data_IF_595620629782
#
_entry.id   IF_595620629782
#
_cell.length_a   1.000
_cell.length_b   1.000
_cell.length_c   1.000
_cell.angle_alpha   90.00
_cell.angle_beta   90.00
_cell.angle_gamma   90.00
#
_symmetry.space_group_name_H-M   'P 1'
#
loop_
_entity.id
_entity.type
_entity.pdbx_description
1 polymer ?
#
# COMPACT_ATOMS: atom_id res chain seq x y z
N UNK A 1 -75.99 -13.83 -6.33
CA UNK A 1 -74.87 -15.01 -5.22
C UNK A 1 -73.80 -14.79 -5.75
N UNK A 2 -72.81 -13.64 -4.38
CA UNK A 2 -71.65 -13.34 -4.62
C UNK A 2 -71.15 -14.34 -3.98
N UNK A 3 -70.00 -15.29 -4.42
CA UNK A 3 -69.11 -16.46 -3.41
C UNK A 3 -68.28 -15.27 -2.78
N UNK A 4 -68.35 -15.36 -1.77
CA UNK A 4 -67.06 -14.34 -1.09
C UNK A 4 -66.13 -15.39 -0.51
N UNK A 5 -64.52 -15.92 -1.46
CA UNK A 5 -63.33 -16.49 -1.07
C UNK A 5 -62.95 -15.48 0.07
N UNK A 6 -62.53 -16.58 1.27
CA UNK A 6 -61.98 -15.94 2.32
C UNK A 6 -60.38 -16.59 2.13
N UNK A 7 -59.26 -16.01 1.87
CA UNK A 7 -58.31 -16.52 1.35
C UNK A 7 -57.89 -16.11 2.96
N UNK A 8 -57.25 -16.88 3.61
CA UNK A 8 -56.50 -16.90 4.59
C UNK A 8 -54.79 -17.14 5.14
N UNK A 9 -54.37 -16.01 4.51
CA UNK A 9 -52.49 -15.39 4.23
C UNK A 9 -51.85 -16.11 6.51
N UNK A 10 -51.46 -17.28 5.53
CA UNK A 10 -50.68 -17.92 6.86
C UNK A 10 -49.40 -16.77 6.97
N UNK A 11 -48.90 -16.16 7.86
CA UNK A 11 -47.92 -14.97 7.77
C UNK A 11 -46.85 -16.00 8.96
N UNK A 12 -46.26 -16.77 8.01
CA UNK A 12 -44.89 -17.76 8.80
C UNK A 12 -44.00 -16.95 9.17
N UNK A 13 -43.56 -16.32 9.93
CA UNK A 13 -42.60 -15.28 10.89
C UNK A 13 -41.20 -16.66 11.27
N UNK A 14 -40.85 -17.04 9.89
CA UNK A 14 -39.38 -17.96 10.26
C UNK A 14 -38.03 -17.06 10.86
N UNK A 15 -38.41 -15.90 11.26
CA UNK A 15 -36.90 -15.60 12.01
C UNK A 15 -36.76 -16.16 13.25
N UNK A 16 -36.19 -16.79 13.67
CA UNK A 16 -35.52 -17.62 14.73
C UNK A 16 -34.46 -16.01 15.63
N UNK A 17 -35.13 -14.87 16.39
CA UNK A 17 -34.29 -13.96 16.57
C UNK A 17 -33.32 -14.74 17.94
N UNK A 18 -32.62 -15.33 17.69
CA UNK A 18 -31.56 -16.07 18.57
C UNK A 18 -31.23 -14.64 19.75
N UNK A 19 -31.71 -14.74 21.08
CA UNK A 19 -31.60 -14.04 21.76
C UNK A 19 -29.88 -13.59 22.36
N UNK A 20 -29.63 -12.51 22.11
CA UNK A 20 -27.90 -11.79 21.79
C UNK A 20 -27.40 -12.71 23.57
N UNK A 21 -26.42 -13.24 23.32
CA UNK A 21 -26.02 -13.96 25.49
C UNK A 21 -24.60 -12.90 25.01
N UNK A 22 -24.30 -12.14 26.18
CA UNK A 22 -22.99 -11.81 26.17
C UNK A 22 -22.32 -12.38 27.21
N UNK A 23 -21.11 -12.80 26.88
CA UNK A 23 -20.07 -13.36 27.55
C UNK A 23 -18.96 -12.74 27.87
N UNK A 24 -18.45 -12.64 29.16
CA UNK A 24 -17.15 -11.74 29.57
C UNK A 24 -16.21 -12.67 30.06
N UNK A 25 -14.79 -12.66 29.80
CA UNK A 25 -13.84 -13.29 29.93
C UNK A 25 -12.84 -13.17 31.49
N UNK A 26 -13.48 -14.14 32.04
CA UNK A 26 -12.71 -13.94 33.14
C UNK A 26 -11.47 -13.55 33.49
N UNK A 27 -10.68 -13.69 32.58
CA UNK A 27 -9.47 -13.08 32.95
C UNK A 27 -8.15 -14.21 32.77
N UNK A 28 -6.90 -13.94 32.93
CA UNK A 28 -5.82 -14.75 32.08
C UNK A 28 -5.54 -15.72 31.07
N UNK A 29 -4.52 -15.76 31.03
CA UNK A 29 -4.32 -16.92 29.83
C UNK A 29 -5.12 -17.95 29.89
N UNK A 30 -5.73 -18.86 28.23
CA UNK A 30 -6.09 -20.04 28.51
C UNK A 30 -7.44 -20.02 26.79
N UNK A 31 -8.02 -21.03 26.85
CA UNK A 31 -8.62 -21.74 25.20
C UNK A 31 -9.46 -20.62 25.26
N UNK A 32 -10.09 -20.42 24.57
CA UNK A 32 -11.36 -19.73 23.89
C UNK A 32 -12.69 -20.71 24.08
N UNK A 33 -12.04 -21.89 23.99
CA UNK A 33 -13.07 -23.38 24.14
C UNK A 33 -13.30 -23.49 25.56
N UNK A 34 -12.74 -23.35 26.56
CA UNK A 34 -12.76 -23.38 28.26
C UNK A 34 -14.07 -22.63 28.80
N UNK A 35 -15.25 -23.01 28.72
CA UNK A 35 -16.14 -22.77 29.08
C UNK A 35 -16.19 -22.40 30.82
N UNK A 36 -15.71 -22.66 31.41
CA UNK A 36 -15.22 -21.93 32.58
C UNK A 36 -14.44 -20.48 32.67
N UNK A 37 -13.76 -20.18 31.64
CA UNK A 37 -13.27 -19.15 31.31
C UNK A 37 -14.03 -17.57 30.83
N UNK A 38 -15.52 -18.19 30.88
CA UNK A 38 -16.50 -17.39 30.45
C UNK A 38 -17.70 -16.92 31.15
N UNK A 39 -18.69 -15.83 31.72
CA UNK A 39 -19.31 -15.66 32.41
C UNK A 39 -20.80 -15.15 31.40
N UNK A 40 -21.65 -15.13 31.21
CA UNK A 40 -22.05 -16.44 31.71
C UNK A 40 -21.61 -18.08 31.55
N UNK A 41 -21.56 -18.78 32.26
CA UNK A 41 -20.77 -20.30 31.76
C UNK A 41 -21.14 -21.06 30.53
N UNK A 42 -20.60 -21.27 29.56
CA UNK A 42 -20.78 -21.24 28.18
C UNK A 42 -19.60 -20.97 26.83
N UNK A 43 -19.74 -21.56 25.85
CA UNK A 43 -18.69 -20.51 25.19
C UNK A 43 -19.20 -19.57 24.00
N UNK A 44 -19.18 -18.51 24.27
CA UNK A 44 -19.78 -17.85 22.58
C UNK A 44 -19.49 -18.66 20.82
N UNK A 45 -20.05 -19.08 20.51
CA UNK A 45 -19.66 -19.85 19.51
C UNK A 45 -21.60 -19.51 18.21
N UNK A 46 -21.82 -18.99 18.56
CA UNK A 46 -23.74 -18.75 17.66
C UNK A 46 -23.22 -17.44 17.18
N UNK A 47 -23.94 -17.12 15.87
CA UNK A 47 -24.54 -16.50 15.34
C UNK A 47 -24.83 -14.84 16.14
N UNK A 48 -25.20 -14.82 17.31
CA UNK A 48 -26.38 -13.91 18.49
C UNK A 48 -25.20 -13.72 19.44
N UNK A 49 -24.35 -14.42 19.84
CA UNK A 49 -23.55 -14.48 20.57
C UNK A 49 -22.69 -13.12 20.50
N UNK A 50 -22.27 -12.11 21.98
CA UNK A 50 -21.07 -11.35 22.14
C UNK A 50 -20.21 -11.75 22.67
N UNK A 51 -19.00 -11.64 23.01
CA UNK A 51 -17.96 -11.55 23.72
C UNK A 51 -16.83 -10.30 24.17
N UNK A 52 -16.69 -10.19 25.36
CA UNK A 52 -16.13 -9.38 26.03
C UNK A 52 -14.79 -10.13 26.84
N UNK A 53 -13.70 -9.11 26.08
CA UNK A 53 -12.32 -9.85 26.72
C UNK A 53 -11.59 -8.53 27.67
N UNK A 54 -11.71 -8.85 28.61
CA UNK A 54 -10.70 -7.30 29.43
C UNK A 54 -9.91 -7.91 30.11
N UNK A 55 -8.39 -8.02 29.78
CA UNK A 55 -7.09 -8.51 30.25
C UNK A 55 -6.56 -7.26 30.64
N UNK A 56 -6.03 -7.69 31.92
CA UNK A 56 -4.78 -6.92 31.73
C UNK A 56 -3.39 -7.52 31.93
N UNK A 57 -2.68 -6.76 30.63
CA UNK A 57 -0.74 -7.50 30.91
C UNK A 57 -0.85 -7.88 29.35
N UNK A 58 0.01 -9.25 29.93
CA UNK A 58 0.55 -10.25 28.36
C UNK A 58 -0.42 -11.55 28.66
N UNK A 59 -1.62 -11.14 28.98
CA UNK A 59 -2.74 -12.11 29.01
C UNK A 59 -2.99 -12.88 27.60
N UNK A 60 -3.08 -14.27 27.08
CA UNK A 60 -3.77 -14.56 25.94
C UNK A 60 -4.59 -15.66 26.03
N UNK A 61 -5.87 -15.00 25.10
CA UNK A 61 -6.89 -16.02 24.76
C UNK A 61 -6.11 -16.76 23.37
N UNK A 62 -6.51 -17.93 23.10
CA UNK A 62 -6.06 -19.02 21.98
C UNK A 62 -7.48 -19.74 21.80
N UNK A 63 -7.45 -19.51 20.37
CA UNK A 63 -8.66 -20.06 19.65
C UNK A 63 -8.18 -20.98 18.72
N UNK A 64 -9.47 -22.36 19.03
CA UNK A 64 -8.67 -24.14 18.18
C UNK A 64 -9.63 -24.36 17.71
N UNK A 65 -10.72 -23.55 17.59
CA UNK A 65 -11.93 -23.64 16.95
C UNK A 65 -12.23 -22.66 15.57
N UNK A 66 -13.47 -22.53 15.22
CA UNK A 66 -14.09 -21.46 14.53
C UNK A 66 -15.75 -20.79 14.92
N UNK A 67 -15.69 -20.09 16.26
CA UNK A 67 -16.64 -19.33 16.77
C UNK A 67 -17.29 -18.36 15.81
N UNK A 68 -18.44 -18.64 15.33
CA UNK A 68 -19.13 -17.41 14.67
C UNK A 68 -19.87 -16.50 15.84
N UNK A 69 -19.63 -15.66 15.86
CA UNK A 69 -19.88 -14.64 16.96
C UNK A 69 -20.64 -13.56 16.41
N UNK A 70 -21.59 -12.59 16.96
CA UNK A 70 -22.40 -11.36 16.69
C UNK A 70 -21.25 -10.46 16.65
N UNK A 71 -20.50 -10.14 17.85
CA UNK A 71 -19.72 -9.10 18.67
C UNK A 71 -18.70 -9.37 19.59
N UNK A 72 -17.85 -8.70 19.22
CA UNK A 72 -16.08 -9.01 20.33
C UNK A 72 -15.48 -7.53 20.28
N UNK A 73 -15.56 -7.41 21.91
CA UNK A 73 -14.93 -6.08 22.58
C UNK A 73 -14.33 -6.75 23.21
N UNK A 74 -12.81 -5.92 22.75
CA UNK A 74 -11.65 -6.36 23.12
C UNK A 74 -11.29 -4.76 24.16
N UNK A 75 -10.56 -5.03 25.57
CA UNK A 75 -9.78 -4.29 26.51
C UNK A 75 -8.68 -4.69 26.84
N UNK A 76 -7.94 -5.93 25.71
CA UNK A 76 -6.77 -6.26 26.50
C UNK A 76 -6.03 -7.28 24.91
N UNK A 77 -5.46 -8.09 24.89
CA UNK A 77 -4.72 -8.66 23.77
C UNK A 77 -5.09 -10.04 23.71
N UNK A 78 -5.47 -10.37 22.29
CA UNK A 78 -6.20 -12.05 22.03
C UNK A 78 -5.46 -12.49 20.86
N UNK A 79 -4.90 -13.72 21.06
CA UNK A 79 -4.28 -14.45 19.88
C UNK A 79 -5.22 -15.98 19.38
N UNK A 80 -5.11 -15.45 18.09
CA UNK A 80 -6.11 -16.15 17.10
C UNK A 80 -5.12 -16.99 16.37
N UNK A 81 -5.05 -18.70 17.09
CA UNK A 81 -4.19 -19.34 16.25
C UNK A 81 -4.49 -19.94 15.36
N UNK A 82 -3.77 -20.80 14.47
CA UNK A 82 -3.86 -21.18 13.10
C UNK A 82 -4.95 -22.06 12.96
N UNK A 83 -5.14 -22.99 13.99
CA UNK A 83 -6.05 -23.60 13.57
C UNK A 83 -7.92 -23.47 13.88
N UNK A 84 -8.13 -22.22 14.94
CA UNK A 84 -9.22 -21.82 14.79
C UNK A 84 -9.42 -20.22 14.26
N UNK A 85 -10.33 -20.00 12.78
CA UNK A 85 -10.62 -18.67 12.66
C UNK A 85 -11.44 -17.89 13.33
N UNK A 86 -11.42 -16.90 13.46
CA UNK A 86 -12.94 -16.27 13.97
C UNK A 86 -13.63 -15.25 13.04
N UNK A 87 -14.97 -15.90 12.87
CA UNK A 87 -15.72 -15.26 12.23
C UNK A 87 -16.79 -14.57 13.15
N UNK A 88 -17.23 -13.18 12.30
CA UNK A 88 -18.10 -12.28 13.20
C UNK A 88 -18.93 -11.93 12.45
N UNK A 89 -20.36 -11.59 12.71
CA UNK A 89 -21.43 -10.74 12.11
C UNK A 89 -21.51 -9.14 11.83
N UNK A 90 -21.31 -8.73 13.17
CA UNK A 90 -20.96 -7.33 13.29
C UNK A 90 -20.08 -6.29 13.47
N UNK A 91 -19.51 -6.78 14.35
CA UNK A 91 -18.13 -5.88 14.71
C UNK A 91 -17.17 -6.21 15.94
N UNK A 92 -15.94 -6.14 15.83
CA UNK A 92 -15.08 -6.21 15.99
C UNK A 92 -14.36 -4.54 17.22
N UNK A 93 -14.67 -4.89 18.29
CA UNK A 93 -13.90 -3.18 19.25
C UNK A 93 -12.68 -3.37 19.62
N UNK A 94 -11.71 -3.00 19.77
CA UNK A 94 -10.75 -2.57 20.31
C UNK A 94 -10.21 -1.69 21.02
N UNK A 95 -10.50 -1.26 22.43
CA UNK A 95 -10.47 -0.36 22.88
C UNK A 95 -9.38 -0.32 23.43
N UNK A 96 -8.30 -1.25 23.85
CA UNK A 96 -7.04 -1.84 24.54
C UNK A 96 -6.38 -2.95 23.88
N UNK A 97 -4.87 -2.38 24.01
CA UNK A 97 -4.46 -3.86 23.77
C UNK A 97 -4.18 -4.70 22.10
N UNK A 98 -3.94 -5.80 21.87
CA UNK A 98 -4.18 -5.62 20.36
C UNK A 98 -4.38 -7.13 20.12
N UNK A 99 -5.16 -7.84 19.05
CA UNK A 99 -5.40 -8.51 18.41
C UNK A 99 -4.55 -9.18 17.23
N UNK A 100 -4.30 -10.19 17.60
CA UNK A 100 -2.80 -10.94 16.62
C UNK A 100 -3.25 -12.07 15.98
N UNK A 101 -3.56 -12.42 14.60
CA UNK A 101 -3.57 -13.17 14.16
C UNK A 101 -2.28 -13.97 13.25
N UNK A 102 -2.48 -15.26 13.24
CA UNK A 102 -1.34 -16.06 12.64
C UNK A 102 0.31 -16.88 13.19
N UNK A 103 0.07 -16.43 14.59
CA UNK A 103 1.55 -17.19 14.85
C UNK A 103 1.37 -18.90 15.42
N UNK A 104 2.07 -19.79 14.55
CA UNK A 104 1.46 -20.96 13.82
C UNK A 104 1.85 -21.71 12.90
N UNK A 105 1.84 -23.11 12.65
CA UNK A 105 2.61 -24.26 11.80
C UNK A 105 1.94 -23.50 9.62
N UNK A 106 2.90 -23.34 9.23
CA UNK A 106 3.14 -22.84 7.62
C UNK A 106 2.26 -23.94 7.02
N UNK A 107 1.47 -22.81 6.18
CA UNK A 107 0.34 -23.18 5.57
C UNK A 107 -1.27 -23.40 5.71
N UNK A 108 -1.51 -22.87 7.42
CA UNK A 108 -2.41 -22.88 7.65
C UNK A 108 -3.38 -21.22 8.04
N UNK A 109 -4.50 -21.26 7.08
CA UNK A 109 -5.29 -19.86 7.36
C UNK A 109 -5.93 -19.60 8.15
N UNK A 110 -5.68 -18.44 9.29
CA UNK A 110 -6.40 -17.72 10.40
C UNK A 110 -7.23 -16.98 9.59
N UNK A 111 -8.42 -16.13 9.53
CA UNK A 111 -9.25 -15.85 8.74
C UNK A 111 -9.96 -15.39 10.15
N UNK A 112 -9.86 -13.67 9.52
CA UNK A 112 -11.40 -12.87 10.42
C UNK A 112 -11.86 -12.50 9.28
N UNK A 113 -12.90 -13.13 8.92
CA UNK A 113 -14.23 -13.02 8.02
C UNK A 113 -15.41 -12.34 8.61
N UNK A 114 -15.82 -11.50 8.46
CA UNK A 114 -17.51 -11.36 8.34
C UNK A 114 -17.88 -11.84 7.34
N UNK A 115 -19.32 -12.29 8.36
CA UNK A 115 -20.11 -13.46 7.64
C UNK A 115 -21.73 -12.64 6.21
N UNK A 116 -21.52 -11.23 6.75
CA UNK A 116 -22.88 -10.35 6.01
C UNK A 116 -22.31 -9.00 6.58
N UNK A 117 -22.64 -7.93 5.50
CA UNK A 117 -22.91 -7.06 5.68
C UNK A 117 -21.89 -5.84 5.80
N UNK A 118 -21.54 -4.52 6.19
CA UNK A 118 -20.58 -3.99 6.55
C UNK A 118 -20.09 -4.19 7.67
N UNK A 119 -19.37 -4.79 7.49
CA UNK A 119 -18.91 -5.64 9.22
C UNK A 119 -17.43 -4.41 9.22
N UNK A 120 -17.01 -4.30 10.62
CA UNK A 120 -15.79 -3.62 10.55
C UNK A 120 -14.92 -3.87 11.95
N UNK A 121 -13.66 -3.85 11.87
CA UNK A 121 -12.71 -4.44 12.70
C UNK A 121 -12.24 -2.32 13.51
N UNK A 122 -12.72 -2.17 14.42
CA UNK A 122 -12.43 -0.52 14.94
C UNK A 122 -11.67 -0.73 16.03
N UNK A 123 -10.38 0.05 15.86
CA UNK A 123 -9.26 -0.26 16.85
C UNK A 123 -9.37 1.25 17.71
N UNK A 124 -9.79 1.33 18.82
CA UNK A 124 -10.17 3.16 19.20
C UNK A 124 -9.27 3.54 20.53
N UNK A 125 -8.19 2.32 20.36
CA UNK A 125 -7.19 2.97 21.40
C UNK A 125 -6.28 1.54 21.38
N UNK A 126 -6.03 0.65 20.72
CA UNK A 126 -5.06 -0.54 20.58
C UNK A 126 -4.31 -0.90 19.49
N UNK A 127 -4.13 -2.13 19.07
CA UNK A 127 -3.52 -2.34 17.60
C UNK A 127 -4.61 -3.70 17.12
N UNK A 128 -4.36 -3.59 15.89
CA UNK A 128 -4.66 -4.97 14.77
C UNK A 128 -3.24 -5.36 13.95
N UNK A 129 -2.67 -6.68 14.84
CA UNK A 129 -1.55 -6.85 14.35
C UNK A 129 -1.80 -8.61 13.44
N UNK A 130 -1.59 -8.58 12.56
CA UNK A 130 -1.38 -9.60 11.64
C UNK A 130 -0.35 -10.35 11.27
N UNK A 131 -0.06 -11.23 11.62
CA UNK A 131 1.36 -11.74 12.34
C UNK A 131 1.58 -13.18 11.58
N UNK A 132 0.84 -13.34 10.39
CA UNK A 132 1.01 -15.18 9.80
C UNK A 132 1.26 -15.14 8.52
N UNK A 133 1.28 -16.43 7.87
CA UNK A 133 1.49 -16.76 6.61
C UNK A 133 0.86 -17.88 6.31
N UNK A 134 -0.74 -18.00 5.53
CA UNK A 134 -1.20 -16.08 5.09
C UNK A 134 -2.26 -16.22 6.65
N UNK A 135 -2.37 -14.59 6.38
CA UNK A 135 -3.67 -14.07 7.30
C UNK A 135 -4.31 -13.86 6.43
N UNK A 136 -5.57 -13.84 6.58
CA UNK A 136 -7.03 -13.42 5.32
C UNK A 136 -7.67 -12.77 6.00
N UNK A 137 -7.96 -11.66 5.45
CA UNK A 137 -9.03 -10.36 5.55
C UNK A 137 -9.78 -10.06 4.40
N UNK A 138 -10.49 -10.65 4.41
CA UNK A 138 -11.53 -11.13 3.33
C UNK A 138 -13.16 -9.86 3.69
N UNK A 139 -13.33 -8.74 2.76
CA UNK A 139 -14.35 -8.17 2.89
C UNK A 139 -14.85 -7.57 4.49
N UNK A 140 -13.73 -7.44 4.98
CA UNK A 140 -13.23 -6.66 6.37
C UNK A 140 -13.24 -5.36 6.29
N UNK A 141 -14.00 -4.13 6.71
CA UNK A 141 -13.31 -2.51 6.94
C UNK A 141 -12.24 -2.78 8.52
N UNK A 142 -11.13 -2.32 7.91
CA UNK A 142 -10.69 -1.99 8.92
C UNK A 142 -10.04 -0.81 9.42
N UNK A 143 -10.36 -0.21 10.89
CA UNK A 143 -10.80 1.02 10.70
C UNK A 143 -9.38 0.77 11.91
N UNK A 144 -8.19 1.75 11.63
CA UNK A 144 -7.64 2.63 12.85
C UNK A 144 -7.72 3.90 12.78
N UNK A 145 -8.36 4.25 13.92
CA UNK A 145 -8.65 5.68 14.60
C UNK A 145 -7.42 6.40 14.77
N UNK A 146 -7.42 7.77 14.93
CA UNK A 146 -6.35 8.81 15.79
C UNK A 146 -5.63 8.04 16.80
N UNK A 147 -4.62 7.97 16.57
CA UNK A 147 -4.22 7.36 17.95
C UNK A 147 -3.84 5.84 18.21
N UNK A 148 -4.29 4.90 17.45
CA UNK A 148 -4.58 3.60 17.05
C UNK A 148 -3.58 3.20 15.71
N UNK A 149 -2.79 2.19 15.44
CA UNK A 149 -1.94 1.77 14.24
C UNK A 149 -2.21 0.71 14.14
N UNK A 150 -2.74 0.10 12.75
CA UNK A 150 -2.73 -1.15 11.85
C UNK A 150 -1.22 -1.92 11.67
N UNK A 151 -0.77 -2.44 12.07
CA UNK A 151 0.65 -3.07 12.14
C UNK A 151 0.42 -4.59 11.54
N UNK A 152 1.22 -4.74 9.92
CA UNK A 152 1.03 -5.86 9.48
C UNK A 152 2.34 -6.62 9.00
N UNK A 153 2.94 -7.73 9.97
CA UNK A 153 4.18 -8.32 9.94
C UNK A 153 3.97 -9.43 8.74
N UNK A 154 2.63 -9.89 8.48
CA UNK A 154 2.34 -11.19 7.92
C UNK A 154 2.05 -11.07 6.40
N UNK A 155 1.72 -11.48 6.03
CA UNK A 155 1.28 -12.06 4.49
C UNK A 155 -0.33 -11.83 4.43
N UNK A 156 -0.75 -10.70 4.17
CA UNK A 156 -2.49 -10.38 4.34
C UNK A 156 -2.74 -10.37 3.10
N UNK A 157 -4.08 -11.32 2.97
CA UNK A 157 -4.89 -11.57 1.64
C UNK A 157 -6.25 -10.90 1.52
N UNK A 158 -6.74 -10.34 0.71
CA UNK A 158 -8.45 -10.15 1.00
C UNK A 158 -8.61 -9.20 -0.14
N UNK A 159 -9.96 -8.81 -0.35
CA UNK A 159 -10.90 -7.89 -1.18
C UNK A 159 -11.18 -6.52 0.01
N UNK A 160 -11.44 -5.73 -0.56
CA UNK A 160 -12.17 -4.42 0.49
C UNK A 160 -11.52 -3.31 0.51
N UNK A 161 -12.07 -2.26 1.40
CA UNK A 161 -11.91 -1.61 2.12
C UNK A 161 -10.61 -1.57 3.26
N UNK A 162 -9.26 -1.04 3.48
CA UNK A 162 -8.35 -0.57 4.49
C UNK A 162 -8.32 0.85 4.67
N UNK A 163 -9.19 1.57 5.61
CA UNK A 163 -8.85 2.90 6.13
C UNK A 163 -8.52 3.37 7.52
N UNK A 164 -7.39 3.57 7.43
CA UNK A 164 -6.95 4.26 8.61
C UNK A 164 -7.04 5.80 8.76
N UNK A 165 -7.20 6.02 9.81
CA UNK A 165 -7.78 7.54 10.21
C UNK A 165 -6.85 7.78 10.80
N UNK A 166 -5.64 6.68 11.17
CA UNK A 166 -4.48 7.34 11.82
C UNK A 166 -3.28 6.33 10.83
N UNK A 167 -1.72 6.25 10.80
CA UNK A 167 -0.91 5.38 10.36
C UNK A 167 -1.16 3.63 10.25
N UNK A 168 -0.89 3.30 9.04
CA UNK A 168 -0.97 2.06 8.65
C UNK A 168 0.47 1.31 8.26
N UNK A 169 1.27 0.92 9.55
CA UNK A 169 2.38 0.31 9.20
C UNK A 169 2.04 -1.17 8.42
N UNK A 170 2.77 -0.75 7.53
CA UNK A 170 3.42 -2.73 6.58
C UNK A 170 4.73 -3.08 6.50
N UNK A 171 5.15 -3.78 7.40
CA UNK A 171 6.37 -4.29 7.31
C UNK A 171 6.57 -5.73 6.30
N UNK A 172 5.14 -6.25 5.66
CA UNK A 172 4.72 -7.41 5.53
C UNK A 172 4.35 -7.45 3.59
N UNK A 173 3.52 -8.47 3.82
CA UNK A 173 2.77 -8.29 2.15
C UNK A 173 1.43 -8.04 2.03
N UNK A 174 0.92 -6.75 1.64
CA UNK A 174 -0.34 -6.99 1.28
C UNK A 174 -1.12 -7.61 -0.15
N UNK A 175 -1.77 -8.31 -0.28
CA UNK A 175 -2.11 -9.21 -1.92
C UNK A 175 -3.38 -8.76 -1.86
N UNK A 176 -3.75 -7.50 -2.56
CA UNK A 176 -5.30 -7.25 -3.23
C UNK A 176 -5.58 -8.68 -3.75
N UNK A 177 -6.68 -9.45 -4.00
CA UNK A 177 -7.59 -9.93 -4.89
C UNK A 177 -8.77 -9.47 -5.66
N UNK A 178 -9.05 -10.59 -6.41
CA UNK A 178 -10.09 -10.21 -7.68
C UNK A 178 -10.68 -8.78 -7.94
N UNK A 179 -11.65 -8.10 -7.57
CA UNK A 179 -12.06 -6.71 -7.26
C UNK A 179 -11.28 -5.72 -6.90
N UNK A 180 -10.35 -6.39 -5.98
CA UNK A 180 -8.83 -4.85 -5.50
C UNK A 180 -9.10 -4.58 -4.13
N UNK A 181 -8.38 -3.59 -3.94
CA UNK A 181 -8.21 -3.23 -2.72
C UNK A 181 -8.43 -1.64 -2.87
N UNK A 182 -9.30 -1.36 -1.50
CA UNK A 182 -9.30 0.73 -1.65
C UNK A 182 -8.82 0.58 -0.47
N UNK A 183 -7.69 2.00 -0.23
CA UNK A 183 -7.03 2.47 1.05
C UNK A 183 -7.53 3.60 1.25
N UNK A 184 -7.76 4.08 2.49
CA UNK A 184 -7.84 5.62 3.23
C UNK A 184 -7.27 5.75 3.87
N UNK A 185 -6.52 7.20 4.21
CA UNK A 185 -5.87 7.31 5.08
C UNK A 185 -3.90 6.71 4.48
N UNK A 186 -3.02 7.70 5.36
CA UNK A 186 -2.20 7.59 5.20
C UNK A 186 -1.02 5.75 5.45
N UNK A 187 -0.18 4.89 5.07
CA UNK A 187 0.38 4.35 5.23
C UNK A 187 1.75 4.33 4.57
N UNK A 188 2.60 3.53 5.84
CA UNK A 188 4.10 3.81 5.83
C UNK A 188 4.72 2.28 5.39
N UNK A 189 5.05 1.83 4.68
CA UNK A 189 5.59 0.81 4.12
C UNK A 189 7.06 0.85 5.02
N UNK A 190 7.40 -0.35 5.97
CA UNK A 190 9.04 -0.52 6.50
C UNK A 190 9.67 -1.79 5.78
N UNK A 191 9.77 -1.76 4.58
CA UNK A 191 10.41 -3.18 3.53
C UNK A 191 9.48 -3.75 3.10
N UNK A 192 7.71 -3.87 3.97
CA UNK A 192 6.54 -4.18 3.05
C UNK A 192 6.57 -3.60 1.47
N UNK A 193 5.41 -5.27 0.99
CA UNK A 193 4.62 -4.86 -0.45
C UNK A 193 3.52 -4.61 -0.47
N UNK A 194 2.78 -4.20 -1.09
CA UNK A 194 1.24 -4.37 -1.59
C UNK A 194 1.38 -4.61 -3.23
N UNK A 195 0.82 -5.70 -3.44
CA UNK A 195 0.32 -6.42 -4.43
C UNK A 195 -0.20 -7.06 -5.15
N UNK A 196 -0.55 -8.09 -6.24
CA UNK A 196 -1.80 -8.77 -6.49
C UNK A 196 -2.92 -7.41 -7.80
N UNK A 197 -4.13 -8.52 -7.14
CA UNK A 197 -5.53 -7.18 -8.01
C UNK A 197 -5.11 -5.82 -7.61
N UNK A 198 -5.95 -4.74 -8.39
CA UNK A 198 -6.34 -3.66 -8.62
C UNK A 198 -5.98 -2.68 -7.06
N UNK A 199 -5.53 -1.49 -6.67
CA UNK A 199 -5.20 -1.04 -6.30
C UNK A 199 -5.99 0.42 -6.42
N UNK A 200 -7.18 1.07 -4.97
CA UNK A 200 -7.53 2.48 -5.41
C UNK A 200 -6.88 3.32 -3.67
N UNK A 201 -6.22 4.41 -3.89
CA UNK A 201 -5.84 5.30 -3.18
C UNK A 201 -6.45 6.51 -3.29
N UNK A 202 -7.42 6.36 -1.89
CA UNK A 202 -8.33 7.14 -2.14
C UNK A 202 -7.92 8.70 -0.80
N UNK A 203 -7.57 9.44 -1.43
CA UNK A 203 -6.65 10.18 -0.50
C UNK A 203 -5.69 9.95 0.67
N UNK A 204 -5.57 8.84 0.25
CA UNK A 204 -4.05 7.98 0.99
C UNK A 204 -3.06 8.34 0.44
N UNK A 205 -1.98 8.73 1.68
CA UNK A 205 -0.69 9.21 1.18
C UNK A 205 0.26 7.82 1.55
N UNK A 206 0.94 7.22 0.66
CA UNK A 206 1.97 6.17 0.35
C UNK A 206 3.60 6.44 0.70
N UNK A 207 4.16 6.11 1.94
CA UNK A 207 5.91 6.52 2.07
C UNK A 207 6.16 5.19 2.51
N UNK A 208 7.56 4.60 1.53
CA UNK A 208 8.37 3.29 1.41
C UNK A 208 7.96 2.44 0.23
N UNK A 209 8.37 1.50 0.32
CA UNK A 209 7.95 -0.06 -0.03
C UNK A 209 7.73 -0.39 -1.61
N UNK A 210 7.04 -0.95 -1.46
CA UNK A 210 6.66 -1.65 -3.55
C UNK A 210 4.88 -1.67 -3.47
N UNK A 211 5.09 -0.84 -4.51
CA UNK A 211 3.25 -1.38 -4.99
C UNK A 211 3.13 -2.14 -6.52
N UNK A 212 3.12 -3.41 -6.53
CA UNK A 212 2.81 -4.02 -7.58
C UNK A 212 1.27 -4.43 -7.47
N UNK A 213 0.43 -4.05 -7.62
CA UNK A 213 -0.82 -4.37 -7.98
C UNK A 213 -0.70 -4.44 -9.82
N UNK A 214 -1.96 -5.28 -9.72
CA UNK A 214 -2.02 -5.15 -11.37
C UNK A 214 -2.23 -3.42 -12.08
N UNK A 215 -3.35 -2.91 -11.02
CA UNK A 215 -3.16 -1.42 -11.43
C UNK A 215 -3.33 -0.45 -10.40
N UNK A 216 -2.79 0.97 -10.11
CA UNK A 216 -3.16 1.79 -8.99
C UNK A 216 -4.13 2.77 -9.79
N UNK A 217 -5.15 3.30 -8.82
CA UNK A 217 -6.00 4.11 -8.90
C UNK A 217 -6.31 5.25 -7.58
N UNK A 218 -5.10 6.61 -7.80
CA UNK A 218 -4.99 7.60 -7.22
C UNK A 218 -6.68 8.40 -7.79
N UNK A 219 -7.41 8.10 -6.19
CA UNK A 219 -8.63 9.32 -6.13
C UNK A 219 -8.65 10.66 -5.19
N UNK A 220 -8.60 11.40 -5.21
CA UNK A 220 -8.27 12.78 -4.96
C UNK A 220 -9.76 13.66 -4.74
N UNK A 221 -10.32 12.94 -3.43
CA UNK A 221 -11.74 13.25 -2.91
C UNK A 221 -11.77 14.44 -2.15
N UNK A 222 -12.71 15.95 -2.95
CA UNK A 222 -12.48 16.88 -1.81
C UNK A 222 -10.94 17.56 -2.18
N UNK A 223 -10.25 17.46 -3.27
CA UNK A 223 -9.09 18.20 -3.65
C UNK A 223 -7.61 18.36 -2.86
N UNK A 224 -7.82 17.22 -1.97
CA UNK A 224 -6.63 16.54 -1.06
C UNK A 224 -5.51 15.35 -1.96
N UNK A 225 -4.69 15.83 -1.69
CA UNK A 225 -3.35 15.39 -2.90
C UNK A 225 -3.42 13.96 -2.12
N UNK A 226 -3.11 13.14 -3.57
CA UNK A 226 -2.45 11.74 -2.79
C UNK A 226 -0.94 12.16 -2.89
N UNK A 227 -0.10 11.49 -1.85
CA UNK A 227 1.18 11.47 -1.59
C UNK A 227 1.73 10.25 -2.06
N UNK A 228 2.75 10.08 -2.76
CA UNK A 228 3.61 8.84 -2.89
C UNK A 228 5.17 9.39 -2.49
N UNK A 229 6.11 8.42 -1.73
CA UNK A 229 7.23 8.89 -1.29
C UNK A 229 7.80 7.96 -1.19
N UNK A 230 8.81 8.10 -1.55
CA UNK A 230 9.63 6.62 -1.69
C UNK A 230 9.23 5.66 -2.03
N UNK A 231 8.30 5.53 -2.84
CA UNK A 231 7.65 4.10 -3.15
C UNK A 231 8.52 3.67 -4.94
N UNK A 232 8.55 2.06 -4.34
CA UNK A 232 9.03 1.89 -6.03
C UNK A 232 7.37 1.47 -6.77
N UNK A 233 6.82 1.64 -7.85
CA UNK A 233 5.69 1.28 -8.25
C UNK A 233 6.60 -0.29 -9.82
N UNK A 234 6.04 -1.22 -9.24
CA UNK A 234 6.17 -2.11 -9.89
C UNK A 234 4.31 -2.92 -10.72
N UNK A 235 3.43 -2.10 -11.30
CA UNK A 235 2.62 -2.35 -11.58
C UNK A 235 2.51 -2.23 -13.37
N UNK A 236 1.55 -3.24 -13.70
CA UNK A 236 1.93 -3.25 -15.01
C UNK A 236 0.70 -2.79 -15.83
N UNK A 237 -0.13 -1.96 -15.23
CA UNK A 237 -1.00 -0.53 -15.26
C UNK A 237 -0.61 1.06 -14.82
N UNK A 238 0.11 0.83 -14.70
CA UNK A 238 0.84 2.02 -13.84
C UNK A 238 0.02 2.82 -12.81
N UNK A 239 -0.10 3.83 -12.68
CA UNK A 239 -0.92 4.58 -11.77
C UNK A 239 -1.38 5.72 -12.11
N UNK A 240 -2.65 5.46 -12.53
CA UNK A 240 -3.57 6.06 -12.92
C UNK A 240 -4.87 7.90 -11.79
N UNK A 241 -4.43 8.69 -12.47
CA UNK A 241 -4.77 9.94 -11.32
C UNK A 241 -6.18 10.34 -11.58
N UNK A 242 -7.52 10.35 -11.06
CA UNK A 242 -8.49 11.21 -10.86
C UNK A 242 -8.33 12.10 -11.99
N UNK A 243 -9.01 12.87 -13.06
CA UNK A 243 -8.56 14.00 -14.07
C UNK A 243 -8.54 15.73 -13.47
N UNK A 244 -9.49 15.50 -12.10
CA UNK A 244 -9.46 16.92 -11.46
C UNK A 244 -8.47 16.64 -9.70
N UNK A 245 -7.82 15.62 -9.60
CA UNK A 245 -7.25 15.20 -8.83
C UNK A 245 -5.42 15.64 -8.67
N UNK A 246 -5.09 16.08 -7.52
CA UNK A 246 -3.23 16.21 -7.74
C UNK A 246 -2.71 15.29 -7.18
N UNK A 247 -1.51 14.37 -7.54
CA UNK A 247 -0.69 13.75 -7.26
C UNK A 247 0.33 14.16 -6.73
N UNK A 248 1.05 13.63 -5.64
CA UNK A 248 2.62 14.71 -5.30
C UNK A 248 3.62 13.13 -5.38
N UNK A 249 4.50 13.37 -6.30
CA UNK A 249 5.67 11.76 -5.89
C UNK A 249 6.84 12.80 -5.93
N UNK A 250 7.43 11.79 -4.74
CA UNK A 250 8.77 12.50 -3.86
C UNK A 250 9.59 11.16 -3.82
N UNK A 251 10.57 11.46 -4.87
CA UNK A 251 11.83 10.33 -4.91
C UNK A 251 11.33 9.01 -5.41
N UNK A 252 10.50 8.81 -6.59
CA UNK A 252 9.62 7.32 -6.90
C UNK A 252 11.24 6.50 -7.20
N UNK A 253 10.75 4.89 -7.18
CA UNK A 253 11.46 4.10 -7.24
C UNK A 253 10.90 3.30 -9.01
N UNK A 254 11.75 2.97 -9.51
CA UNK A 254 11.77 2.20 -10.91
C UNK A 254 12.39 0.95 -10.95
N UNK A 255 12.11 -0.22 -11.20
CA UNK A 255 12.94 -1.05 -11.38
C UNK A 255 12.86 -2.24 -12.51
N UNK A 256 14.34 -2.25 -12.94
CA UNK A 256 14.60 -2.92 -14.56
C UNK A 256 14.70 -4.21 -14.21
N UNK A 257 14.03 -5.03 -15.43
CA UNK A 257 14.20 -6.50 -15.62
C UNK A 257 15.03 -6.84 -16.28
N UNK A 258 15.84 -8.20 -16.50
CA UNK A 258 16.79 -8.24 -17.55
C UNK A 258 15.86 -8.18 -18.63
N UNK A 259 16.13 -7.17 -19.78
CA UNK A 259 15.91 -7.20 -20.90
C UNK A 259 14.24 -6.96 -21.50
N UNK A 260 13.69 -6.31 -20.32
CA UNK A 260 12.32 -5.91 -20.20
C UNK A 260 12.03 -4.36 -20.57
N UNK A 261 11.47 -3.59 -20.98
CA UNK A 261 11.01 -2.19 -20.43
C UNK A 261 10.35 -2.24 -19.13
N UNK A 262 11.09 -1.28 -18.72
CA UNK A 262 10.59 -1.37 -17.41
C UNK A 262 8.70 -1.13 -16.69
N UNK A 263 8.86 -1.60 -15.64
CA UNK A 263 7.59 -2.44 -15.52
C UNK A 263 7.22 -1.27 -14.98
N UNK A 264 6.90 0.37 -15.04
CA UNK A 264 6.73 1.91 -14.63
C UNK A 264 6.45 2.84 -15.32
N UNK A 265 4.58 2.85 -15.72
CA UNK A 265 4.97 3.86 -16.50
C UNK A 265 4.33 5.35 -15.09
N UNK A 266 4.00 6.11 -14.95
CA UNK A 266 2.92 6.78 -14.42
C UNK A 266 1.74 7.58 -14.80
N UNK A 267 1.14 7.21 -15.57
CA UNK A 267 -0.01 6.98 -16.76
C UNK A 267 -1.31 8.56 -15.79
N UNK A 268 -0.72 9.74 -16.05
CA UNK A 268 -1.94 10.49 -15.50
C UNK A 268 -2.84 11.47 -16.10
N UNK A 269 -3.71 12.04 -15.24
CA UNK A 269 -4.60 12.54 -16.42
C UNK A 269 -4.86 14.01 -15.33
N UNK A 270 -4.53 14.23 -14.39
CA UNK A 270 -4.95 15.49 -13.84
C UNK A 270 -3.19 16.13 -13.68
N UNK A 271 -3.16 17.08 -12.47
CA UNK A 271 -2.31 17.59 -12.22
C UNK A 271 -0.77 16.35 -11.22
N UNK A 272 0.47 16.46 -11.48
CA UNK A 272 1.15 15.48 -10.90
C UNK A 272 2.43 16.83 -10.68
N UNK A 273 2.69 16.44 -9.23
CA UNK A 273 3.68 17.76 -8.97
C UNK A 273 5.32 16.79 -8.63
N UNK A 274 5.96 16.96 -9.08
CA UNK A 274 7.28 15.93 -9.01
C UNK A 274 8.64 16.16 -8.06
N UNK A 275 9.02 15.53 -7.48
CA UNK A 275 10.09 16.29 -6.47
C UNK A 275 11.55 15.23 -6.28
N UNK A 276 12.11 15.45 -5.74
CA UNK A 276 13.54 14.30 -5.64
C UNK A 276 14.20 13.41 -5.98
N UNK A 277 14.82 12.79 -5.99
CA UNK A 277 15.48 11.74 -7.01
C UNK A 277 14.87 10.84 -7.31
N UNK A 278 15.09 10.30 -9.17
CA UNK A 278 14.54 8.91 -8.93
C UNK A 278 15.35 7.73 -8.79
N UNK A 279 15.15 7.02 -7.86
CA UNK A 279 15.30 5.46 -7.65
C UNK A 279 15.49 4.91 -8.50
N UNK A 280 16.51 4.21 -9.17
CA UNK A 280 16.80 3.47 -9.92
C UNK A 280 17.21 2.10 -9.77
N UNK A 281 16.33 1.15 -9.58
CA UNK A 281 17.15 -0.76 -9.26
C UNK A 281 17.24 -1.62 -10.40
N UNK A 282 17.60 -2.55 -9.98
CA UNK A 282 17.48 -3.80 -11.16
C UNK A 282 18.53 -4.13 -11.89
N UNK A 283 18.49 -4.65 -13.19
CA UNK A 283 19.81 -4.46 -13.90
C UNK A 283 19.77 -3.12 -15.04
N UNK A 284 20.72 -2.86 -15.08
CA UNK A 284 21.55 -1.72 -16.47
C UNK A 284 20.76 -2.20 -17.30
N UNK A 285 19.83 -0.71 -17.61
CA UNK A 285 19.04 -1.15 -19.58
C UNK A 285 20.15 -1.51 -20.58
N UNK A 286 19.78 -1.31 -22.03
CA UNK A 286 20.99 -1.15 -22.96
C UNK A 286 21.48 0.54 -23.21
N UNK A 287 22.57 0.61 -23.44
CA UNK A 287 22.98 1.90 -23.31
C UNK A 287 22.18 2.54 -24.29
N UNK A 288 21.36 4.01 -24.07
CA UNK A 288 21.07 4.86 -25.18
C UNK A 288 19.54 4.53 -25.45
N UNK A 289 18.98 3.72 -25.04
CA UNK A 289 17.55 3.19 -24.65
C UNK A 289 17.27 4.13 -23.97
N UNK A 290 15.89 4.94 -24.69
CA UNK A 290 14.96 6.03 -23.95
C UNK A 290 14.02 4.92 -23.32
N UNK A 291 13.54 5.07 -21.75
CA UNK A 291 12.46 4.38 -21.35
C UNK A 291 11.79 5.60 -20.45
N UNK A 292 10.22 5.09 -21.23
CA UNK A 292 9.09 6.44 -20.55
C UNK A 292 8.91 6.35 -18.66
N UNK A 293 9.27 6.99 -17.86
CA UNK A 293 8.72 7.15 -16.99
C UNK A 293 7.51 7.58 -16.20
N UNK A 294 7.36 8.63 -17.15
CA UNK A 294 6.07 9.50 -16.54
C UNK A 294 5.26 9.68 -17.61
N UNK A 295 4.07 9.21 -18.42
CA UNK A 295 3.61 9.63 -19.47
C UNK A 295 1.90 10.00 -18.90
N UNK A 296 1.15 10.91 -19.82
CA UNK A 296 0.51 11.54 -20.11
C UNK A 296 -0.63 10.60 -20.85
N UNK A 297 -1.62 10.18 -20.03
CA UNK A 297 -2.76 9.49 -20.77
C UNK A 297 -3.92 10.02 -21.98
N UNK A 298 -3.61 9.53 -22.89
CA UNK A 298 -4.27 10.35 -24.76
C UNK A 298 -5.01 10.64 -24.29
N UNK A 299 -5.19 12.01 -24.71
CA UNK A 299 -6.75 12.80 -24.44
C UNK A 299 -6.55 13.60 -22.89
N UNK A 300 -5.68 13.33 -22.18
CA UNK A 300 -5.95 13.87 -20.68
C UNK A 300 -5.70 15.45 -20.42
N UNK A 301 -6.47 16.16 -19.94
CA UNK A 301 -5.62 17.25 -19.81
C UNK A 301 -4.94 17.60 -18.31
N UNK A 302 -3.73 16.99 -18.44
CA UNK A 302 -2.70 16.90 -17.61
C UNK A 302 -1.68 18.24 -18.00
N UNK A 303 -1.16 18.03 -16.32
CA UNK A 303 -0.15 19.08 -16.15
C UNK A 303 0.79 18.26 -15.22
N UNK A 304 2.39 18.38 -15.53
CA UNK A 304 3.74 18.08 -14.87
C UNK A 304 3.89 19.60 -14.37
N UNK A 305 3.97 19.45 -12.98
CA UNK A 305 4.76 20.40 -12.14
C UNK A 305 5.92 20.20 -11.65
N UNK A 306 6.90 20.92 -11.01
CA UNK A 306 8.08 20.59 -10.58
C UNK A 306 9.01 19.36 -11.89
N UNK A 307 9.98 19.09 -10.63
CA UNK A 307 10.94 18.17 -12.15
C UNK A 307 11.75 16.77 -11.01
N UNK A 308 12.03 15.76 -11.36
CA UNK A 308 12.82 14.83 -10.79
C UNK A 308 14.28 15.64 -11.00
N UNK A 309 15.34 15.20 -9.72
CA UNK A 309 16.56 16.12 -9.45
C UNK A 309 17.32 15.22 -10.39
N UNK A 310 17.74 14.21 -10.02
CA UNK A 310 18.49 12.93 -10.50
C UNK A 310 18.26 11.54 -10.71
N UNK A 311 18.30 10.94 -11.62
CA UNK A 311 18.57 9.31 -11.12
C UNK A 311 19.72 9.22 -10.27
N UNK A 312 19.28 7.91 -9.46
CA UNK A 312 20.22 7.52 -8.29
C UNK A 312 20.31 6.00 -8.25
N UNK A 313 21.22 5.39 -8.25
CA UNK A 313 21.47 3.79 -8.17
C UNK A 313 21.15 2.99 -9.33
N UNK A 314 21.71 1.72 -9.51
CA UNK A 314 22.51 1.46 -9.15
C UNK A 314 23.86 2.21 -9.88
N UNK A 315 25.14 1.75 -8.55
CA UNK A 315 26.39 2.50 -9.17
C UNK A 315 26.49 2.25 -10.52
N UNK A 316 26.88 3.24 -10.91
CA UNK A 316 27.13 2.97 -12.96
C UNK A 316 28.58 2.29 -12.86
N UNK A 317 28.93 2.53 -14.55
CA UNK A 317 30.44 1.89 -15.00
C UNK A 317 31.29 3.44 -14.89
N UNK A 318 32.05 3.59 -14.87
CA UNK A 318 32.65 4.62 -15.31
C UNK A 318 32.07 5.47 -16.88
N UNK A 319 32.30 6.63 -16.92
CA UNK A 319 31.39 7.73 -18.39
C UNK A 319 30.33 6.91 -18.47
N UNK A 320 29.43 6.81 -17.69
CA UNK A 320 27.86 6.62 -17.56
C UNK A 320 26.90 7.32 -16.94
N UNK A 321 26.05 8.03 -16.83
CA UNK A 321 25.33 8.24 -16.27
C UNK A 321 23.46 8.23 -16.59
N UNK A 322 22.77 8.18 -15.60
CA UNK A 322 21.05 8.49 -15.88
C UNK A 322 20.90 9.91 -16.21
N UNK A 323 20.38 9.70 -17.54
CA UNK A 323 19.76 11.35 -17.92
C UNK A 323 18.31 11.57 -17.84
N UNK A 324 17.92 12.36 -17.33
CA UNK A 324 16.44 12.77 -17.16
C UNK A 324 16.02 13.97 -18.41
N UNK A 325 15.08 13.56 -19.40
CA UNK A 325 14.41 14.52 -20.03
C UNK A 325 13.30 14.65 -19.89
N UNK A 326 12.67 15.92 -19.43
CA UNK A 326 11.67 16.29 -18.96
C UNK A 326 10.98 16.68 -20.21
N UNK A 327 9.86 16.27 -20.95
CA UNK A 327 8.83 16.49 -21.95
C UNK A 327 7.65 17.30 -21.46
N UNK A 328 7.04 17.74 -21.85
CA UNK A 328 5.69 18.81 -22.13
C UNK A 328 5.05 17.33 -21.15
N UNK A 329 4.82 16.19 -21.72
CA UNK A 329 3.40 14.97 -22.10
C UNK A 329 4.22 13.82 -20.69
N UNK A 330 5.34 14.23 -20.41
CA UNK A 330 6.06 13.03 -19.97
C UNK A 330 7.82 13.34 -19.58
N UNK A 331 8.29 12.27 -18.73
CA UNK A 331 9.45 11.74 -18.02
C UNK A 331 10.10 11.11 -19.04
N UNK A 332 11.25 10.99 -20.14
CA UNK A 332 11.91 9.99 -20.44
C UNK A 332 13.04 9.60 -19.28
N UNK A 333 13.83 8.35 -18.83
CA UNK A 333 15.33 8.27 -18.26
C UNK A 333 15.75 7.63 -19.19
N UNK A 334 17.40 7.95 -19.40
CA UNK A 334 18.22 7.24 -20.46
C UNK A 334 19.15 6.56 -19.66
N UNK A 335 19.77 5.37 -19.97
CA UNK A 335 21.48 5.56 -19.77
C UNK A 335 22.12 5.55 -20.61
N UNK A 336 22.91 6.72 -20.56
CA UNK A 336 23.75 7.47 -21.33
C UNK A 336 25.37 7.70 -21.04
N UNK A 337 26.51 8.34 -21.59
CA UNK A 337 27.47 8.76 -21.56
C UNK A 337 27.41 9.90 -20.18
N UNK A 338 28.61 10.18 -19.74
CA UNK A 338 29.15 10.98 -18.61
C UNK A 338 28.40 12.06 -18.90
N UNK A 339 28.88 12.40 -20.35
CA UNK A 339 29.11 13.79 -21.13
C UNK A 339 27.79 14.40 -21.91
N UNK A 340 26.96 13.43 -22.44
CA UNK A 340 25.48 13.07 -23.18
C UNK A 340 25.03 13.97 -21.94
N UNK A 341 24.56 15.09 -22.31
CA UNK A 341 23.74 16.14 -21.71
C UNK A 341 22.44 16.56 -22.43
N UNK A 342 22.36 16.47 -23.35
CA UNK A 342 20.98 16.60 -24.04
C UNK A 342 20.38 15.05 -24.37
N UNK A 343 20.59 13.91 -23.70
CA UNK A 343 20.32 13.09 -24.01
C UNK A 343 20.38 12.44 -25.66
N UNK A 344 20.43 12.57 -26.71
CA UNK A 344 20.77 12.33 -27.54
C UNK A 344 21.59 11.12 -28.39
N UNK A 345 22.37 10.86 -27.64
CA UNK A 345 23.64 9.35 -27.71
C UNK A 345 24.24 9.77 -28.21
N UNK A 346 24.57 11.22 -28.62
CA UNK A 346 26.15 11.35 -28.94
C UNK A 346 26.82 12.23 -27.83
N UNK A 347 28.07 12.37 -28.04
CA UNK A 347 28.79 13.43 -27.29
C UNK A 347 29.34 14.61 -27.92
N UNK A 348 28.81 15.48 -28.14
CA UNK A 348 29.13 16.76 -29.20
C UNK A 348 28.99 17.98 -28.33
N UNK A 349 29.18 19.31 -29.58
CA UNK A 349 28.84 20.53 -28.86
C UNK A 349 27.48 20.99 -28.33
N UNK A 350 25.97 20.41 -28.65
CA UNK A 350 25.12 20.52 -27.81
C UNK A 350 25.28 20.32 -26.80
N UNK A 351 26.14 18.97 -26.15
CA UNK A 351 26.00 18.35 -24.87
C UNK A 351 27.02 19.98 -23.83
N UNK A 352 28.00 20.11 -24.48
CA UNK A 352 28.49 21.00 -23.81
C UNK A 352 27.81 22.14 -23.64
N UNK A 353 26.77 23.03 -24.68
CA UNK A 353 25.68 23.93 -24.22
C UNK A 353 24.94 23.13 -23.26
N UNK A 354 24.45 22.15 -22.95
CA UNK A 354 23.06 21.69 -22.19
C UNK A 354 23.71 21.48 -20.76
N UNK A 355 25.01 21.51 -20.55
CA UNK A 355 25.98 21.29 -19.60
C UNK A 355 25.87 23.01 -18.93
N UNK A 356 26.44 23.72 -19.75
CA UNK A 356 26.98 25.01 -19.42
C UNK A 356 25.67 25.45 -19.01
N UNK A 357 24.15 25.71 -19.58
CA UNK A 357 22.96 26.08 -19.05
C UNK A 357 22.65 25.32 -17.74
N UNK A 358 22.50 23.76 -16.94
CA UNK A 358 22.37 23.47 -15.90
C UNK A 358 23.50 24.03 -14.99
N UNK A 359 24.69 24.09 -15.42
CA UNK A 359 26.13 24.33 -14.67
C UNK A 359 25.27 26.12 -14.02
N UNK A 360 25.47 26.73 -14.97
CA UNK A 360 25.02 28.41 -14.49
C UNK A 360 24.04 28.53 -13.60
N UNK A 361 22.83 27.34 -13.89
CA UNK A 361 21.78 27.46 -13.53
C UNK A 361 22.20 27.14 -11.67
N UNK A 362 22.74 26.44 -11.19
CA UNK A 362 23.17 25.50 -10.57
C UNK A 362 22.05 24.05 -9.92
N UNK A 363 22.18 23.76 -11.30
CA UNK A 363 20.98 22.68 -11.31
C UNK A 363 21.93 21.39 -10.91
N UNK A 364 21.11 20.79 -9.72
CA UNK A 364 21.86 19.08 -9.10
C UNK A 364 22.17 18.74 -10.25
N UNK A 365 21.45 18.31 -11.41
CA UNK A 365 22.06 17.92 -12.76
C UNK A 365 23.24 18.15 -13.47
N UNK A 366 24.01 18.84 -12.82
CA UNK A 366 25.67 19.58 -13.05
C UNK A 366 26.52 18.83 -12.21
N UNK A 367 26.30 18.78 -10.85
CA UNK A 367 26.78 17.85 -9.96
C UNK A 367 27.12 16.42 -10.33
N UNK A 368 28.51 16.33 -11.04
CA UNK A 368 28.90 15.15 -11.64
C UNK A 368 29.67 14.30 -11.21
N UNK A 369 30.71 15.12 -9.86
CA UNK A 369 31.40 14.75 -8.82
C UNK A 369 30.76 13.82 -7.74
N UNK A 370 29.42 14.35 -7.58
CA UNK A 370 28.31 13.76 -6.45
C UNK A 370 29.09 14.55 -5.11
N UNK A 371 29.03 15.44 -4.97
CA UNK A 371 29.58 15.91 -3.56
C UNK A 371 28.83 16.87 -3.46
N UNK A 372 27.50 17.26 -3.51
CA UNK A 372 26.20 17.88 -3.36
C UNK A 372 26.12 19.40 -3.71
N UNK A 373 27.63 20.27 -4.29
CA UNK A 373 27.58 21.22 -4.96
C UNK A 373 27.62 21.13 -6.23
N UNK A 374 27.35 22.52 -7.14
CA UNK A 374 27.68 22.54 -8.80
C UNK A 374 28.90 23.55 -9.00
N UNK A 375 30.49 23.36 -8.86
CA UNK A 375 31.26 23.88 -8.78
C UNK A 375 32.10 23.46 -9.82
N UNK A 376 33.93 24.08 -9.79
CA UNK A 376 34.42 23.95 -10.61
C UNK A 376 35.44 22.71 -11.03
N UNK A 377 35.04 21.61 -10.29
CA UNK A 377 35.22 19.96 -10.07
C UNK A 377 34.32 19.37 -11.07
N UNK A 378 33.25 19.86 -11.18
CA UNK A 378 32.10 19.22 -11.71
C UNK A 378 32.71 19.26 -13.37
N UNK A 379 32.72 20.88 -13.50
CA UNK A 379 33.36 21.20 -14.85
C UNK A 379 34.55 20.15 -15.18
N UNK A 380 35.37 20.36 -14.41
CA UNK A 380 36.52 19.41 -14.95
C UNK A 380 36.25 17.36 -14.65
N UNK A 381 35.19 17.06 -13.71
CA UNK A 381 34.58 15.95 -14.35
C UNK A 381 33.86 15.86 -15.73
N UNK A 382 32.92 16.98 -15.97
CA UNK A 382 32.92 16.84 -17.58
C UNK A 382 33.63 17.13 -18.63
N UNK A 383 35.02 17.91 -18.54
CA UNK A 383 35.87 17.80 -19.61
C UNK A 383 36.25 16.55 -19.62
N UNK A 384 36.94 15.77 -18.64
CA UNK A 384 37.42 14.02 -18.60
C UNK A 384 36.83 13.07 -19.03
N UNK A 385 34.91 13.80 -19.46
CA UNK A 385 34.02 12.53 -19.88
C UNK A 385 33.97 13.05 -21.28
N UNK A 386 33.92 14.42 -21.45
CA UNK A 386 33.70 15.05 -23.17
C UNK A 386 34.84 14.07 -24.16
N UNK A 387 35.94 14.11 -23.40
CA UNK A 387 37.10 13.23 -24.46
C UNK A 387 37.01 12.15 -25.10
N UNK A 388 35.95 11.76 -23.81
CA UNK A 388 35.73 9.72 -23.92
C UNK A 388 34.98 9.35 -24.84
N UNK A 389 35.18 8.12 -25.82
CA UNK A 389 34.13 7.44 -26.99
C UNK A 389 32.65 7.41 -25.80
N UNK A 390 31.25 7.73 -26.69
CA UNK A 390 30.36 7.07 -25.93
C UNK A 390 29.91 5.36 -26.49
N UNK A 391 30.33 4.56 -26.06
CA UNK A 391 30.36 3.38 -26.38
C UNK A 391 29.67 2.88 -26.91
#
# INVERSE_FOLDING_TARGET
MVIRVAVAVAVVAGGSVHAQTLYTWRGGSGAWEDSARWDPTGVPSTPGDAAGIATSGTDAVTLNSRPIIARLALSGSLRVAPAGGLYFIDSITITSGSIRVGQGIAGQEALLAPLAGTSAITALGGGVVLDGNPANVANARVLAPAGGGLVITGTVRGQGVVQGDGTIVNTGQFIASGAGMRLLGSIVQVGGSISGGPLVLDGADVEGGVLAPTGVRARVPGGRAVTLRNVTIASTLGVAVDPAGSLSVESPGIAFGAGQPPVTVLLFGGQLDLSGPLRVSGALPPLCQAFRVVDVAPGALAQITGRLAKAVDPALPPNRRWALQHLPDGVLLRLTCAADFDADCAVDFNDLLAFMNLYNAGDPEADLNGDGAVDFNDFLAFLNAFGLPCP
#
